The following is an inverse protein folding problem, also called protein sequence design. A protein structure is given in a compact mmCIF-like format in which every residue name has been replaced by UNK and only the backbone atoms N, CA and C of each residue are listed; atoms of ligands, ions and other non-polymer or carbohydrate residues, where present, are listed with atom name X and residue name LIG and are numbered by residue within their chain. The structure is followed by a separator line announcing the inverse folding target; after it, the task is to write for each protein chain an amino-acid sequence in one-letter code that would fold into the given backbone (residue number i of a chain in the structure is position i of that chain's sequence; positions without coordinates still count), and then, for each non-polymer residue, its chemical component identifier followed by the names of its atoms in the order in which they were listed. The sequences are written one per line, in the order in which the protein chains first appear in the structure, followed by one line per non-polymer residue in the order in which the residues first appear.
data_IF_834126796657
#
_entry.id   IF_834126796657
#
_cell.length_a   1.000
_cell.length_b   1.000
_cell.length_c   1.000
_cell.angle_alpha   90.00
_cell.angle_beta   90.00
_cell.angle_gamma   90.00
#
_symmetry.space_group_name_H-M   'P 1'
#
loop_
_entity.id
_entity.type
_entity.pdbx_description
1 polymer ?
#
# COMPACT_ATOMS: atom_id res chain seq x y z
N UNK A 1 -16.89 20.02 2.83
CA UNK A 1 -16.64 18.81 3.75
C UNK A 1 -16.65 18.84 5.41
N UNK A 2 -17.14 17.73 5.75
CA UNK A 2 -16.57 17.46 7.25
C UNK A 2 -15.28 17.12 7.53
N UNK A 3 -14.58 18.14 8.44
CA UNK A 3 -13.29 17.79 9.26
C UNK A 3 -13.73 16.67 9.72
N UNK A 4 -13.38 15.35 9.78
CA UNK A 4 -13.33 14.47 10.94
C UNK A 4 -12.20 14.54 11.62
N UNK A 5 -12.56 14.82 12.93
CA UNK A 5 -10.98 14.63 13.70
C UNK A 5 -11.18 13.89 14.76
N UNK A 6 -10.39 12.92 14.56
CA UNK A 6 -9.63 11.75 14.63
C UNK A 6 -8.57 11.70 15.35
N UNK A 7 -8.22 10.91 16.35
CA UNK A 7 -6.66 10.90 17.32
C UNK A 7 -5.89 10.10 16.40
N UNK A 8 -4.75 10.21 16.86
CA UNK A 8 -3.58 9.78 15.77
C UNK A 8 -3.50 8.31 16.14
N UNK A 9 -3.81 7.39 17.37
CA UNK A 9 -3.86 6.26 17.50
C UNK A 9 -5.29 5.44 16.86
N UNK A 10 -5.95 6.23 16.46
CA UNK A 10 -7.07 5.86 15.75
C UNK A 10 -6.79 5.88 14.64
N UNK A 11 -6.72 6.86 13.71
CA UNK A 11 -5.91 7.25 12.17
C UNK A 11 -4.93 5.72 12.07
N UNK A 12 -3.91 5.24 12.92
CA UNK A 12 -2.73 4.18 12.65
C UNK A 12 -3.79 2.88 13.21
N UNK A 13 -4.71 2.81 13.90
CA UNK A 13 -5.68 1.62 13.85
C UNK A 13 -6.32 1.41 12.68
N UNK A 14 -6.66 2.26 11.21
CA UNK A 14 -6.78 2.09 10.25
C UNK A 14 -6.07 1.78 8.94
N UNK A 15 -4.65 1.99 9.60
CA UNK A 15 -3.67 1.40 8.98
C UNK A 15 -3.55 0.23 8.93
N UNK A 16 -3.52 -0.91 7.76
CA UNK A 16 -3.88 -2.35 7.54
C UNK A 16 -5.14 -2.88 7.89
N UNK A 17 -6.28 -2.06 8.17
CA UNK A 17 -7.89 -2.48 8.81
C UNK A 17 -8.66 -2.59 6.85
N UNK A 18 -9.19 -3.83 6.57
CA UNK A 18 -10.02 -3.71 5.91
C UNK A 18 -11.42 -3.64 5.85
N UNK A 19 -11.77 -3.98 7.18
CA UNK A 19 -12.70 -3.52 7.32
C UNK A 19 -13.54 -2.07 7.47
N UNK A 20 -12.57 -1.17 7.45
CA UNK A 20 -12.61 0.40 6.99
C UNK A 20 -12.47 0.52 6.33
N UNK A 21 -13.07 0.94 4.84
CA UNK A 21 -12.74 1.73 4.10
C UNK A 21 -12.15 1.17 3.29
N UNK A 22 -11.77 -0.45 3.19
CA UNK A 22 -10.65 -1.05 2.73
C UNK A 22 -9.55 -0.98 3.09
N UNK A 23 -8.89 0.08 3.91
CA UNK A 23 -7.54 0.02 4.76
C UNK A 23 -7.17 1.20 3.95
N UNK A 24 -6.24 1.92 4.46
CA UNK A 24 -5.02 3.05 3.28
C UNK A 24 -3.75 1.94 2.90
N UNK A 25 -4.17 2.77 1.73
CA UNK A 25 -3.31 1.54 1.28
C UNK A 25 -2.27 2.84 0.14
N UNK A 26 -0.72 2.47 -0.12
CA UNK A 26 -0.10 3.20 -0.92
C UNK A 26 -0.36 2.97 -2.45
N UNK A 27 -0.51 4.03 -3.32
CA UNK A 27 -0.93 3.83 -4.79
C UNK A 27 0.93 3.40 -5.10
N UNK A 28 0.58 2.92 -6.28
CA UNK A 28 1.87 2.38 -7.26
C UNK A 28 2.47 3.19 -7.68
N UNK A 29 1.90 4.61 -8.44
CA UNK A 29 2.53 5.65 -8.74
C UNK A 29 3.75 5.82 -7.48
N UNK A 30 3.30 6.34 -6.24
CA UNK A 30 4.64 6.38 -4.88
C UNK A 30 5.74 6.03 -5.54
N UNK A 31 6.93 6.74 -5.10
CA UNK A 31 8.32 6.83 -5.35
C UNK A 31 8.33 6.24 -4.36
N UNK A 32 9.88 4.47 -4.60
CA UNK A 32 10.46 4.19 -3.32
C UNK A 32 10.52 5.24 -1.94
N UNK A 33 10.44 4.74 -0.66
CA UNK A 33 10.22 5.57 0.53
C UNK A 33 11.90 5.75 0.89
N UNK A 34 12.37 6.99 0.54
CA UNK A 34 13.76 7.36 0.90
C UNK A 34 13.89 8.27 2.40
N UNK A 35 12.91 7.81 3.33
CA UNK A 35 13.34 8.78 4.53
C UNK A 35 14.29 7.68 5.03
N UNK A 36 15.83 8.85 6.01
CA UNK A 36 16.18 8.73 6.57
C UNK A 36 15.90 8.21 7.72
N UNK A 37 17.02 7.89 8.54
CA UNK A 37 16.70 7.70 10.01
C UNK A 37 16.44 8.26 11.43
N UNK A 38 17.54 9.64 10.92
CA UNK A 38 17.29 10.86 11.54
C UNK A 38 16.20 11.83 11.19
N UNK A 39 15.36 11.68 10.05
CA UNK A 39 14.01 12.22 9.60
C UNK A 39 13.29 11.19 10.23
N UNK A 40 12.82 10.32 10.35
CA UNK A 40 11.94 9.85 11.40
C UNK A 40 11.93 10.38 12.71
N UNK A 41 13.40 10.14 12.90
CA UNK A 41 13.46 10.76 14.75
C UNK A 41 12.76 12.19 14.65
N UNK A 42 13.49 13.30 13.46
CA UNK A 42 12.83 14.75 13.78
C UNK A 42 11.05 14.43 13.53
N UNK A 43 10.73 14.10 12.88
CA UNK A 43 9.52 13.62 13.32
C UNK A 43 8.55 13.14 14.30
N UNK A 44 8.97 12.32 14.97
CA UNK A 44 8.12 11.96 16.14
C UNK A 44 9.18 13.24 17.41
N UNK A 45 10.09 13.70 17.46
CA UNK A 45 10.71 14.79 18.19
C UNK A 45 9.21 16.00 18.58
N UNK A 46 9.32 16.37 16.81
CA UNK A 46 8.17 17.69 16.54
C UNK A 46 6.63 17.16 17.10
N UNK A 47 5.84 15.87 16.53
CA UNK A 47 5.00 14.91 17.48
C UNK A 47 4.92 15.63 19.09
N UNK A 48 6.16 15.02 19.93
CA UNK A 48 5.87 15.15 20.91
C UNK A 48 6.07 16.35 21.64
N UNK A 49 6.46 17.38 20.76
CA UNK A 49 6.68 18.98 20.87
C UNK A 49 5.41 19.63 20.97
N UNK A 50 4.46 18.75 20.34
CA UNK A 50 3.33 19.21 19.63
C UNK A 50 3.68 20.75 18.72
N UNK A 51 4.43 20.52 18.24
CA UNK A 51 4.77 21.15 16.68
C UNK A 51 3.85 20.61 15.79
N UNK A 52 3.18 21.42 15.10
CA UNK A 52 2.51 21.35 13.57
C UNK A 52 3.06 20.40 12.58
N UNK A 53 2.51 19.19 12.55
CA UNK A 53 2.72 18.36 11.25
C UNK A 53 2.26 18.94 10.78
N UNK A 54 2.84 18.58 9.12
CA UNK A 54 2.45 18.71 7.91
C UNK A 54 0.75 17.97 7.45
N UNK A 55 0.23 17.98 6.74
CA UNK A 55 -0.99 17.16 5.90
C UNK A 55 -0.65 16.16 5.15
N UNK A 56 -1.59 15.55 5.66
CA UNK A 56 -1.56 13.98 5.01
C UNK A 56 -2.33 13.92 4.57
N UNK A 57 -2.39 13.37 2.47
CA UNK A 57 -3.70 13.73 1.91
C UNK A 57 -4.03 12.23 1.37
N UNK A 58 -5.22 11.79 1.54
CA UNK A 58 -5.75 10.69 1.21
C UNK A 58 -7.07 11.12 0.21
N UNK A 59 -7.09 9.84 -0.39
CA UNK A 59 -8.31 10.00 -1.32
C UNK A 59 -9.02 8.86 -1.14
N UNK A 60 -10.46 8.90 -0.72
CA UNK A 60 -11.49 7.74 -0.54
C UNK A 60 -12.23 7.46 -2.36
N UNK A 61 -11.51 6.49 -3.06
CA UNK A 61 -12.25 5.64 -3.23
C UNK A 61 -13.38 4.93 -3.44
N UNK A 62 -14.67 5.61 -4.39
CA UNK A 62 -15.87 4.63 -4.41
C UNK A 62 -15.70 2.81 -4.81
N UNK A 63 -14.63 2.57 -5.21
CA UNK A 63 -14.57 1.33 -6.25
C UNK A 63 -13.76 0.48 -4.90
N UNK A 64 -13.75 -0.91 -5.23
CA UNK A 64 -12.98 -2.06 -4.51
C UNK A 64 -11.29 -1.98 -4.81
N UNK A 65 -10.46 -1.70 -4.97
CA UNK A 65 -9.31 -1.46 -5.20
C UNK A 65 -8.83 -3.31 -6.00
N UNK A 66 -8.25 -3.46 -6.99
CA UNK A 66 -8.07 -4.60 -8.07
C UNK A 66 -6.55 -4.65 -7.60
N UNK A 67 -6.09 -5.45 -6.31
CA UNK A 67 -4.66 -5.30 -6.08
C UNK A 67 -3.58 -6.33 -6.75
N UNK A 68 -2.82 -5.98 -7.43
CA UNK A 68 -2.27 -6.98 -8.50
C UNK A 68 -1.19 -7.61 -7.57
N UNK A 69 -1.68 -8.32 -6.61
CA UNK A 69 -0.77 -8.97 -5.90
C UNK A 69 -0.56 -11.01 -6.19
N UNK A 70 -1.12 -11.08 -7.59
CA UNK A 70 -1.06 -12.36 -8.11
C UNK A 70 -0.40 -12.44 -9.48
N UNK A 71 0.74 -11.37 -10.25
CA UNK A 71 1.08 -11.55 -11.40
C UNK A 71 2.30 -12.88 -11.37
N UNK A 72 2.81 -12.85 -10.27
CA UNK A 72 3.97 -14.14 -10.14
C UNK A 72 3.34 -15.52 -9.63
N UNK A 73 1.97 -15.92 -9.57
CA UNK A 73 1.70 -16.85 -9.44
C UNK A 73 1.28 -17.65 -10.65
N UNK A 74 0.76 -16.75 -11.32
CA UNK A 74 0.55 -17.11 -12.83
C UNK A 74 1.16 -17.58 -14.25
N UNK A 75 2.38 -16.93 -14.00
CA UNK A 75 4.05 -17.27 -14.44
C UNK A 75 4.46 -18.69 -14.34
N UNK A 76 3.97 -19.65 -12.97
CA UNK A 76 4.04 -21.53 -13.00
C UNK A 76 3.44 -21.70 -13.42
N UNK A 77 2.02 -21.30 -13.95
CA UNK A 77 1.34 -22.40 -15.13
C UNK A 77 1.52 -22.22 -16.51
N UNK A 78 1.79 -20.85 -17.09
CA UNK A 78 2.08 -20.68 -17.97
C UNK A 78 3.41 -21.34 -18.92
N UNK A 79 4.45 -21.67 -17.60
CA UNK A 79 5.21 -21.80 -18.23
C UNK A 79 5.35 -23.61 -18.38
N UNK A 80 4.38 -23.89 -17.57
CA UNK A 80 4.48 -25.74 -17.51
C UNK A 80 3.72 -25.81 -18.62
N UNK A 81 2.27 -25.18 -19.35
CA UNK A 81 1.41 -24.95 -20.38
C UNK A 81 2.38 -25.31 -21.34
N UNK A 82 3.80 -23.97 -22.31
CA UNK A 82 4.56 -23.86 -22.64
C UNK A 82 5.55 -25.26 -22.98
N UNK A 83 5.99 -25.68 -21.96
CA UNK A 83 6.72 -26.61 -21.95
C UNK A 83 6.35 -28.04 -22.46
N UNK A 84 4.99 -28.23 -22.02
CA UNK A 84 4.14 -29.27 -22.30
C UNK A 84 3.68 -29.27 -24.05
N UNK A 85 3.54 -28.02 -24.78
CA UNK A 85 3.77 -27.99 -25.98
C UNK A 85 4.76 -27.76 -26.99
N UNK A 86 5.85 -27.76 -26.27
CA UNK A 86 6.81 -27.86 -27.36
C UNK A 86 7.49 -29.49 -27.13
N UNK A 87 6.98 -29.94 -26.22
CA UNK A 87 7.28 -31.58 -26.00
C UNK A 87 6.30 -32.38 -27.33
N UNK A 88 5.19 -32.01 -27.44
CA UNK A 88 3.92 -32.69 -28.30
C UNK A 88 4.33 -32.09 -29.80
N UNK A 89 5.19 -31.22 -29.86
CA UNK A 89 5.81 -31.08 -31.31
C UNK A 89 7.31 -31.41 -32.03
N UNK A 90 7.52 -31.87 -30.75
CA UNK A 90 8.72 -33.16 -31.29
C UNK A 90 8.76 -34.59 -31.71
N UNK A 91 7.41 -35.05 -31.60
CA UNK A 91 7.09 -36.52 -31.90
C UNK A 91 6.96 -36.20 -33.35
#
# INVERSE_FOLDING_TARGET
MKNQRETIRRMVGYLNNEEKDGGFWLPNIQRPFVWKEEQTERLFDSILREYPISTLLAWKTKSRYKTYVNSSKTLRKTEAIGVLRIREYKN
#
